data_IF_480335480933
#
_entry.id   IF_480335480933
#
_cell.length_a   1.000
_cell.length_b   1.000
_cell.length_c   1.000
_cell.angle_alpha   90.00
_cell.angle_beta   90.00
_cell.angle_gamma   90.00
#
_symmetry.space_group_name_H-M   'P 1'
#
loop_
_entity.id
_entity.type
_entity.pdbx_description
1 polymer ?
#
# COMPACT_ATOMS: atom_id res chain seq x y z
N UNK A 1 15.46 -7.20 28.43
CA UNK A 1 15.28 -6.81 26.68
C UNK A 1 14.86 -7.66 25.68
N UNK A 2 15.24 -8.50 25.28
CA UNK A 2 14.31 -9.52 24.45
C UNK A 2 12.84 -10.09 24.92
N UNK A 3 13.01 -10.62 26.55
CA UNK A 3 12.09 -11.34 26.66
C UNK A 3 10.62 -10.55 27.25
N UNK A 4 11.07 -9.09 27.44
CA UNK A 4 10.13 -8.01 28.14
C UNK A 4 9.50 -7.80 27.22
N UNK A 5 9.63 -8.01 25.66
CA UNK A 5 8.85 -7.84 24.68
C UNK A 5 7.77 -8.60 24.60
N UNK A 6 7.98 -9.94 25.07
CA UNK A 6 6.86 -10.83 24.88
C UNK A 6 6.13 -11.39 25.97
N UNK A 7 6.50 -11.26 26.95
CA UNK A 7 6.13 -11.70 28.74
C UNK A 7 6.21 -10.38 29.67
N UNK A 8 5.25 -9.80 29.42
CA UNK A 8 5.53 -9.02 30.77
C UNK A 8 5.78 -9.32 31.88
N UNK A 9 7.11 -9.45 32.92
CA UNK A 9 7.11 -10.22 34.08
C UNK A 9 6.24 -9.52 34.85
N UNK A 10 4.91 -9.96 35.67
CA UNK A 10 4.03 -9.03 36.31
C UNK A 10 3.59 -9.98 37.55
N UNK A 11 3.73 -9.41 38.88
CA UNK A 11 3.83 -9.77 40.39
C UNK A 11 2.11 -8.86 40.36
N UNK A 12 1.11 -9.26 40.42
CA UNK A 12 0.05 -9.01 40.98
C UNK A 12 0.02 -7.92 41.87
N UNK A 13 -0.24 -6.66 41.67
CA UNK A 13 -0.27 -5.57 42.73
C UNK A 13 0.45 -4.33 42.23
N UNK A 14 0.43 -4.15 40.80
CA UNK A 14 0.98 -3.09 40.27
C UNK A 14 0.93 -1.54 40.48
N UNK A 15 1.08 -0.61 40.38
CA UNK A 15 1.20 1.05 40.74
C UNK A 15 0.63 1.42 39.31
N UNK A 16 0.10 2.30 38.81
CA UNK A 16 -0.25 3.01 37.85
C UNK A 16 1.39 3.79 37.36
N UNK A 17 1.63 3.56 36.14
CA UNK A 17 3.12 4.83 36.01
C UNK A 17 2.36 5.85 35.44
N UNK A 18 3.33 7.13 35.47
CA UNK A 18 3.52 8.01 34.69
C UNK A 18 4.47 8.95 34.10
N UNK A 19 3.96 8.47 32.47
CA UNK A 19 5.45 9.21 31.92
C UNK A 19 5.37 9.94 30.96
N UNK A 20 5.85 11.03 30.50
CA UNK A 20 6.43 11.70 29.28
C UNK A 20 5.95 11.04 27.90
N UNK A 21 4.80 11.51 27.29
CA UNK A 21 4.87 10.94 25.48
C UNK A 21 4.66 12.28 25.08
N UNK A 22 6.05 12.46 23.99
CA UNK A 22 6.46 13.27 23.03
C UNK A 22 6.57 12.63 21.42
N UNK A 23 5.92 12.87 20.43
CA UNK A 23 6.62 12.93 19.00
C UNK A 23 6.56 13.70 18.02
N UNK A 24 8.10 13.75 17.70
CA UNK A 24 8.44 15.10 16.87
C UNK A 24 8.23 16.24 18.08
N UNK A 25 8.03 17.24 17.46
CA UNK A 25 7.75 18.31 17.71
C UNK A 25 6.37 18.27 19.04
N UNK A 26 5.16 17.45 18.72
CA UNK A 26 4.31 17.54 19.56
C UNK A 26 3.96 16.89 20.70
N UNK A 27 3.71 17.44 21.31
CA UNK A 27 3.71 17.20 22.93
C UNK A 27 4.63 18.21 24.01
N UNK A 28 5.10 17.64 25.11
CA UNK A 28 5.33 17.06 25.88
C UNK A 28 3.90 16.55 26.66
N UNK A 29 3.35 15.82 26.59
CA UNK A 29 2.20 15.15 27.69
C UNK A 29 2.26 14.00 28.68
N UNK A 30 1.66 14.86 29.45
CA UNK A 30 2.46 13.35 31.09
C UNK A 30 0.83 12.32 30.91
N UNK A 31 1.29 11.75 30.21
CA UNK A 31 -0.01 9.66 30.36
C UNK A 31 0.30 9.29 31.63
N UNK A 32 -0.70 8.97 32.27
CA UNK A 32 -1.01 7.89 33.28
C UNK A 32 -1.47 7.02 32.76
N UNK A 33 -0.71 5.90 32.96
CA UNK A 33 -0.86 3.84 32.33
C UNK A 33 -1.37 3.11 33.28
N UNK A 34 -2.77 2.86 33.90
CA UNK A 34 -3.04 1.06 34.68
C UNK A 34 -1.85 0.81 34.09
N UNK A 35 -1.60 -0.33 34.92
CA UNK A 35 -0.97 -1.53 35.11
C UNK A 35 -1.52 -2.24 34.01
N UNK A 36 -2.63 -2.89 34.34
CA UNK A 36 -3.47 -3.76 32.97
C UNK A 36 -3.60 -3.09 31.46
N UNK A 37 -2.88 -1.99 31.26
CA UNK A 37 -3.14 -1.36 29.46
C UNK A 37 -2.01 -1.35 29.62
N UNK A 38 -1.64 -1.64 28.10
CA UNK A 38 -0.63 -1.70 27.59
C UNK A 38 0.07 -0.22 27.16
N UNK A 39 1.11 -0.45 27.66
CA UNK A 39 1.99 1.28 28.12
C UNK A 39 2.64 1.84 27.04
N UNK A 40 2.61 3.30 26.49
CA UNK A 40 2.39 3.94 24.70
C UNK A 40 4.50 2.76 24.72
N UNK A 41 4.68 2.37 23.30
CA UNK A 41 5.89 2.09 23.41
C UNK A 41 6.55 2.69 22.07
N UNK A 42 7.66 1.85 21.79
CA UNK A 42 8.20 1.38 19.97
C UNK A 42 7.02 1.93 19.07
N UNK A 43 6.26 0.90 19.09
CA UNK A 43 4.98 0.36 18.48
C UNK A 43 4.12 1.83 18.11
N UNK A 44 3.85 2.82 19.42
CA UNK A 44 2.97 3.64 19.44
C UNK A 44 3.83 4.98 19.23
N UNK A 45 4.95 4.84 18.74
CA UNK A 45 6.02 6.01 18.30
C UNK A 45 5.97 6.18 16.70
N UNK A 46 5.78 4.71 16.48
CA UNK A 46 6.04 4.69 15.21
C UNK A 46 4.79 4.97 14.49
N UNK A 47 3.95 4.18 14.85
CA UNK A 47 2.31 5.09 14.26
C UNK A 47 2.38 6.11 14.27
N UNK A 48 2.38 6.93 15.31
CA UNK A 48 2.68 8.68 15.71
C UNK A 48 3.36 9.55 15.20
N UNK A 49 4.50 9.04 14.65
CA UNK A 49 5.27 9.41 13.41
C UNK A 49 4.54 9.31 11.87
N UNK A 50 4.04 8.42 11.80
CA UNK A 50 3.51 7.82 10.66
C UNK A 50 2.29 9.09 10.37
N UNK A 51 1.77 8.83 11.66
CA UNK A 51 -0.04 9.79 11.53
C UNK A 51 0.96 11.44 11.03
N UNK A 52 1.97 12.12 12.23
CA UNK A 52 2.69 13.07 11.69
C UNK A 52 2.76 13.33 9.86
N UNK A 53 2.70 12.31 9.23
CA UNK A 53 3.45 12.69 7.81
C UNK A 53 2.16 12.54 7.26
N UNK A 54 0.87 12.07 7.70
CA UNK A 54 -0.18 12.88 6.78
C UNK A 54 -0.61 14.16 6.54
N UNK A 55 -1.47 14.77 5.60
CA UNK A 55 -1.19 15.73 5.48
C UNK A 55 -3.39 15.84 4.97
N UNK A 56 -3.11 17.14 4.36
CA UNK A 56 -4.98 17.49 4.13
C UNK A 56 -5.59 18.00 4.95
N UNK A 57 -6.96 18.37 5.28
CA UNK A 57 -7.70 18.95 5.90
C UNK A 57 -8.38 18.32 7.29
N UNK A 58 -8.13 18.11 8.47
CA UNK A 58 -8.83 17.23 9.52
C UNK A 58 -10.06 17.09 9.41
N UNK A 59 -10.93 15.79 10.00
CA UNK A 59 -12.06 15.32 9.77
C UNK A 59 -12.31 15.05 11.43
N UNK A 60 -13.03 13.88 10.89
CA UNK A 60 -13.27 12.88 11.67
C UNK A 60 -12.45 11.84 11.70
N UNK A 61 -11.89 11.24 13.07
CA UNK A 61 -11.10 10.38 13.52
C UNK A 61 -11.41 9.15 14.30
N UNK A 62 -11.52 7.81 14.10
CA UNK A 62 -11.91 6.81 14.62
C UNK A 62 -10.31 5.95 15.39
N UNK A 63 -10.00 5.91 16.70
CA UNK A 63 -8.99 5.33 17.01
C UNK A 63 -9.51 3.78 17.75
N UNK A 64 -9.14 3.07 17.42
CA UNK A 64 -9.24 1.66 17.59
C UNK A 64 -8.29 0.91 18.30
N UNK A 65 -8.46 0.87 20.03
CA UNK A 65 -7.54 -0.08 20.99
C UNK A 65 -6.69 1.44 21.15
N UNK A 66 -7.18 1.76 21.91
CA UNK A 66 -6.74 3.53 22.05
C UNK A 66 -5.84 3.32 23.60
N UNK A 67 -6.21 2.54 24.16
CA UNK A 67 -5.09 1.95 25.32
C UNK A 67 -5.04 3.28 26.35
N UNK A 68 -4.18 3.64 26.47
CA UNK A 68 -3.87 4.63 27.53
C UNK A 68 -4.20 6.38 26.64
N UNK A 69 -4.83 6.30 25.33
CA UNK A 69 -4.85 7.81 25.02
C UNK A 69 -4.12 8.85 24.33
N UNK A 70 -2.86 8.02 24.31
CA UNK A 70 -1.49 8.97 23.61
C UNK A 70 -1.90 9.21 22.09
N UNK A 71 -2.02 8.34 21.22
CA UNK A 71 -2.59 8.69 20.10
C UNK A 71 -3.50 9.66 19.94
N UNK A 72 -4.97 9.70 20.78
CA UNK A 72 -6.11 10.37 20.29
C UNK A 72 -5.88 11.48 21.01
N UNK A 73 -4.52 12.07 21.68
CA UNK A 73 -4.43 13.06 22.18
C UNK A 73 -3.40 13.39 20.80
N UNK A 74 -2.60 12.63 20.66
CA UNK A 74 -1.94 13.22 19.35
C UNK A 74 -2.85 13.48 17.90
N UNK A 75 -3.37 13.31 17.68
CA UNK A 75 -4.88 13.76 16.63
C UNK A 75 -5.00 14.58 17.38
N UNK A 76 -5.52 14.77 18.26
CA UNK A 76 -6.59 16.05 18.37
C UNK A 76 -5.70 17.20 18.36
N UNK A 77 -4.18 16.60 18.88
CA UNK A 77 -3.65 18.08 18.85
C UNK A 77 -3.23 18.75 17.28
N UNK A 78 -3.32 17.38 16.21
CA UNK A 78 -3.07 18.08 15.01
C UNK A 78 -4.34 18.62 14.29
N UNK A 79 -5.60 18.31 15.22
CA UNK A 79 -7.11 19.17 14.76
C UNK A 79 -7.84 18.14 14.52
N UNK A 80 -7.65 16.73 14.60
CA UNK A 80 -8.67 15.83 14.98
C UNK A 80 -9.96 16.12 15.57
N UNK A 81 -10.95 15.92 15.01
CA UNK A 81 -11.77 15.05 16.63
C UNK A 81 -12.20 13.55 16.54
N UNK A 82 -11.64 13.49 17.49
CA UNK A 82 -11.39 12.06 17.78
C UNK A 82 -12.69 11.22 18.47
N UNK A 83 -12.95 9.68 17.80
CA UNK A 83 -13.85 8.77 18.34
C UNK A 83 -12.93 7.93 18.79
N UNK A 84 -12.29 7.63 20.27
CA UNK A 84 -11.45 6.56 20.45
C UNK A 84 -12.45 5.65 21.13
N UNK A 85 -12.06 4.09 20.59
CA UNK A 85 -12.68 3.14 21.60
C UNK A 85 -12.02 1.96 22.31
N UNK A 86 -12.09 1.46 23.27
CA UNK A 86 -11.02 0.17 23.21
C UNK A 86 -11.94 -0.73 24.64
N UNK A 87 -11.68 -2.09 24.32
CA UNK A 87 -12.27 -3.04 24.61
C UNK A 87 -12.10 -3.53 26.23
N UNK A 88 -11.10 -3.21 26.88
CA UNK A 88 -10.73 -2.69 28.16
C UNK A 88 -11.29 -1.29 28.90
N UNK A 89 -12.03 -1.32 29.62
CA UNK A 89 -12.97 -0.70 30.62
C UNK A 89 -11.42 0.48 31.22
N UNK A 90 -10.66 -0.30 31.71
CA UNK A 90 -9.37 0.43 32.98
C UNK A 90 -8.39 1.33 31.18
N UNK A 91 -8.41 0.75 29.95
CA UNK A 91 -7.77 1.69 28.98
C UNK A 91 -8.76 2.85 28.84
N UNK A 92 -10.20 2.89 28.72
CA UNK A 92 -11.04 3.85 28.67
C UNK A 92 -11.22 4.74 29.35
N UNK A 93 -11.10 4.12 30.77
CA UNK A 93 -11.17 5.48 32.06
C UNK A 93 -9.56 5.89 32.07
N UNK A 94 -8.35 5.50 31.76
CA UNK A 94 -7.12 6.21 31.32
C UNK A 94 -7.05 6.86 30.56
N UNK A 95 -7.25 6.33 29.35
CA UNK A 95 -7.86 7.64 28.13
C UNK A 95 -8.61 8.89 28.19
N UNK A 96 -9.82 8.73 28.72
CA UNK A 96 -10.14 9.65 29.44
C UNK A 96 -9.49 10.82 30.59
N UNK A 97 -8.89 10.25 31.59
CA UNK A 97 -8.65 11.30 32.20
C UNK A 97 -7.17 12.04 31.28
N UNK A 98 -6.49 11.20 30.55
CA UNK A 98 -5.41 11.35 30.12
C UNK A 98 -5.95 12.61 29.39
N UNK A 99 -6.67 12.42 28.52
CA UNK A 99 -7.37 13.02 27.29
C UNK A 99 -8.11 14.77 28.05
N UNK A 100 -8.91 14.81 28.91
CA UNK A 100 -8.94 15.99 29.74
C UNK A 100 -7.91 16.51 30.55
N UNK A 101 -7.11 15.59 30.86
CA UNK A 101 -5.69 16.22 31.54
C UNK A 101 -4.92 17.65 30.17
N UNK A 102 -4.80 16.46 28.81
CA UNK A 102 -4.17 17.32 28.31
C UNK A 102 -5.08 18.49 27.45
N UNK A 103 -6.42 18.89 27.81
CA UNK A 103 -6.82 19.30 27.66
C UNK A 103 -7.78 19.81 25.91
N UNK A 104 -8.05 18.12 26.06
CA UNK A 104 -8.74 17.41 24.61
C UNK A 104 -9.92 16.88 24.43
N UNK A 105 -10.51 17.54 25.80
CA UNK A 105 -12.06 16.27 26.16
C UNK A 105 -13.18 17.20 25.15
N UNK A 106 -13.00 18.06 24.58
CA UNK A 106 -14.14 18.33 23.90
C UNK A 106 -14.35 18.39 22.01
N UNK A 107 -13.02 17.47 22.37
CA UNK A 107 -12.83 17.34 20.81
C UNK A 107 -12.39 15.50 20.71
N UNK A 108 -12.16 14.80 21.79
CA UNK A 108 -11.99 13.64 21.92
C UNK A 108 -13.19 12.49 22.84
N UNK A 109 -13.86 12.17 21.95
CA UNK A 109 -14.60 11.00 23.06
C UNK A 109 -14.10 9.69 23.17
N UNK A 110 -14.38 9.23 23.78
CA UNK A 110 -13.63 7.90 24.28
C UNK A 110 -14.86 6.94 25.74
N UNK A 111 -15.06 5.60 24.15
CA UNK A 111 -16.08 4.83 24.95
C UNK A 111 -15.65 3.25 24.71
N UNK A 112 -16.19 2.35 25.67
CA UNK A 112 -16.12 1.05 25.21
C UNK A 112 -16.53 0.44 24.43
N UNK A 113 -15.57 -0.73 23.44
CA UNK A 113 -15.77 -1.03 22.31
C UNK A 113 -14.94 -1.54 21.67
N UNK A 114 -14.81 -2.21 20.01
CA UNK A 114 -14.19 -2.36 19.27
C UNK A 114 -15.00 -3.11 18.00
N UNK A 115 -13.96 -3.32 16.68
CA UNK A 115 -14.36 -4.39 16.11
C UNK A 115 -14.97 -5.97 16.72
N UNK A 116 -16.24 -6.43 16.29
CA UNK A 116 -16.72 -7.21 16.23
C UNK A 116 -17.83 -7.35 17.60
N UNK A 117 -17.56 -6.38 18.53
CA UNK A 117 -18.45 -6.09 19.75
C UNK A 117 -20.09 -5.60 19.21
N UNK A 118 -20.96 -6.28 19.84
CA UNK A 118 -22.07 -6.09 19.44
C UNK A 118 -22.98 -4.95 19.15
N UNK A 119 -22.32 -3.79 19.82
CA UNK A 119 -23.28 -2.45 19.89
C UNK A 119 -21.81 -1.62 19.46
N UNK A 120 -20.83 -2.47 18.79
CA UNK A 120 -19.85 -1.44 18.29
C UNK A 120 -19.80 -1.19 16.61
N UNK A 121 -20.36 0.34 16.12
CA UNK A 121 -20.40 0.64 14.71
C UNK A 121 -19.19 1.64 14.24
N UNK A 122 -18.53 1.96 13.26
CA UNK A 122 -17.73 2.81 12.52
C UNK A 122 -18.65 4.12 12.10
N UNK A 123 -18.50 5.01 12.95
CA UNK A 123 -18.76 6.31 12.81
C UNK A 123 -19.16 7.08 11.18
N UNK A 124 -20.62 7.31 11.18
CA UNK A 124 -20.86 7.83 9.87
C UNK A 124 -19.99 9.18 9.59
N UNK A 125 -19.53 9.36 8.34
CA UNK A 125 -18.39 10.14 8.01
C UNK A 125 -17.05 10.47 8.47
N UNK A 126 -16.51 9.36 8.98
CA UNK A 126 -15.22 8.83 9.24
C UNK A 126 -14.97 9.27 8.19
N UNK A 127 -12.80 10.24 8.59
CA UNK A 127 -11.99 10.44 7.26
C UNK A 127 -10.64 9.51 7.69
N UNK A 128 -10.71 9.26 9.15
CA UNK A 128 -9.63 8.67 9.24
C UNK A 128 -10.13 7.53 9.96
N UNK A 129 -8.91 6.27 10.25
CA UNK A 129 -9.32 5.21 10.41
C UNK A 129 -7.98 4.73 11.51
N UNK A 130 -7.59 4.82 12.51
CA UNK A 130 -6.38 4.37 13.04
C UNK A 130 -6.29 3.29 13.72
N UNK A 131 -5.41 2.14 13.69
CA UNK A 131 -5.61 1.29 14.43
C UNK A 131 -3.80 0.42 14.41
N UNK A 132 -3.26 0.69 15.95
CA UNK A 132 -2.52 -0.32 16.58
C UNK A 132 -2.89 -1.66 16.58
N UNK A 133 -2.57 -2.39 15.59
CA UNK A 133 -3.47 -3.80 15.31
C UNK A 133 -2.47 -5.10 16.87
N UNK A 134 -3.29 -5.60 17.29
CA UNK A 134 -2.94 -7.10 18.09
C UNK A 134 -2.22 -7.54 17.11
N UNK A 135 -1.07 -8.07 17.76
CA UNK A 135 -0.06 -9.21 16.70
C UNK A 135 0.40 -10.46 17.32
N UNK A 136 0.29 -10.26 18.44
CA UNK A 136 1.03 -11.76 18.99
C UNK A 136 0.02 -12.96 18.96
N UNK A 137 0.85 -13.72 18.80
CA UNK A 137 0.19 -15.24 18.63
C UNK A 137 -0.58 -15.66 20.14
N UNK A 138 -1.89 -15.96 19.57
CA UNK A 138 -2.26 -16.44 20.90
C UNK A 138 -1.51 -17.58 21.81
N UNK A 139 -1.69 -17.74 23.07
CA UNK A 139 -1.08 -18.67 23.58
C UNK A 139 -1.63 -19.90 23.80
N UNK A 140 -0.51 -20.75 23.46
CA UNK A 140 -0.85 -22.59 23.82
C UNK A 140 -0.60 -22.98 24.48
N UNK A 141 -1.82 -23.01 25.37
CA UNK A 141 -2.46 -23.71 26.50
C UNK A 141 -1.56 -23.92 27.47
N UNK A 142 0.01 -23.47 27.79
CA UNK A 142 0.72 -24.15 29.17
C UNK A 142 1.72 -22.55 29.39
N UNK A 143 1.29 -21.63 28.77
CA UNK A 143 2.20 -20.51 29.14
C UNK A 143 1.51 -19.64 29.94
N UNK A 144 2.20 -19.02 30.82
CA UNK A 144 1.87 -17.62 31.76
C UNK A 144 0.63 -17.01 30.92
N UNK A 145 -0.77 -17.49 31.84
CA UNK A 145 -1.80 -16.62 31.20
C UNK A 145 -1.76 -15.12 32.14
N UNK A 146 -2.09 -14.58 30.58
CA UNK A 146 -2.74 -12.81 30.99
C UNK A 146 -4.10 -13.20 31.70
N UNK A 147 -4.70 -11.95 32.30
CA UNK A 147 -5.73 -11.94 32.33
C UNK A 147 -6.95 -11.53 31.21
N UNK A 148 -8.00 -12.27 30.82
CA UNK A 148 -8.91 -12.52 29.79
C UNK A 148 -9.05 -11.32 29.27
N UNK A 149 -9.31 -10.03 29.67
CA UNK A 149 -9.08 -8.52 29.30
C UNK A 149 -7.89 -8.35 28.71
N UNK A 150 -6.43 -8.53 28.71
CA UNK A 150 -5.23 -8.36 28.24
C UNK A 150 -4.83 -8.89 26.88
N UNK A 151 -5.20 -10.52 27.60
CA UNK A 151 -5.30 -11.32 26.43
C UNK A 151 -6.13 -10.66 24.88
N UNK A 152 -7.40 -10.23 25.37
CA UNK A 152 -7.98 -10.14 24.36
C UNK A 152 -7.47 -8.34 23.24
N UNK A 153 -6.88 -8.07 24.19
CA UNK A 153 -5.88 -6.43 23.42
C UNK A 153 -5.16 -6.66 22.55
N UNK A 154 -4.15 -7.96 22.90
CA UNK A 154 -2.69 -8.05 22.75
C UNK A 154 -3.33 -9.47 21.58
N UNK A 155 -3.66 -10.85 21.89
CA UNK A 155 -3.83 -11.71 20.64
C UNK A 155 -4.67 -11.54 19.52
N UNK A 156 -4.33 -11.71 18.19
CA UNK A 156 -4.69 -11.95 16.81
C UNK A 156 -6.34 -13.01 16.82
N UNK A 157 -6.58 -12.58 16.19
CA UNK A 157 -8.13 -13.58 15.81
C UNK A 157 -7.23 -14.58 14.60
N UNK A 158 -8.41 -16.23 14.69
CA UNK A 158 -7.89 -16.96 13.64
C UNK A 158 -8.08 -16.51 12.67
N UNK A 159 -8.80 -15.61 12.15
CA UNK A 159 -8.86 -14.99 10.53
C UNK A 159 -7.93 -13.17 10.59
N UNK A 160 -7.29 -13.09 11.70
CA UNK A 160 -6.35 -11.70 11.80
C UNK A 160 -7.34 -10.34 11.76
N UNK A 161 -7.43 -9.93 12.97
CA UNK A 161 -7.86 -8.41 13.51
C UNK A 161 -8.20 -7.47 11.94
N UNK A 162 -7.43 -7.48 11.04
CA UNK A 162 -7.27 -6.62 9.99
C UNK A 162 -8.30 -7.19 8.85
N UNK A 163 -8.53 -8.23 8.56
CA UNK A 163 -9.76 -8.97 7.94
C UNK A 163 -11.07 -8.58 8.44
N UNK A 164 -10.85 -8.73 9.93
CA UNK A 164 -12.19 -8.00 10.34
C UNK A 164 -12.59 -6.33 10.02
N UNK A 165 -11.66 -5.77 10.46
CA UNK A 165 -11.78 -4.56 9.88
C UNK A 165 -12.46 -4.77 8.91
N UNK A 166 -11.80 -5.05 7.85
CA UNK A 166 -11.66 -5.15 6.43
C UNK A 166 -13.46 -5.72 5.74
N UNK A 167 -13.81 -6.21 6.56
CA UNK A 167 -15.14 -6.81 6.80
C UNK A 167 -16.04 -5.32 7.08
N UNK A 168 -15.70 -4.90 7.86
CA UNK A 168 -16.68 -3.47 8.89
C UNK A 168 -16.67 -2.91 7.58
N UNK A 169 -15.40 -2.43 7.21
CA UNK A 169 -15.13 -1.47 6.11
C UNK A 169 -15.33 -1.16 4.39
N UNK A 170 -15.83 -2.65 4.41
CA UNK A 170 -16.28 -2.85 3.06
C UNK A 170 -17.52 -2.55 2.65
N UNK A 171 -18.31 -2.26 3.84
CA UNK A 171 -19.81 -1.55 3.79
C UNK A 171 -20.02 -0.58 3.23
N UNK A 172 -20.35 -0.20 2.38
CA UNK A 172 -21.10 0.81 1.19
C UNK A 172 -21.64 2.23 2.33
N UNK A 173 -21.56 2.01 3.38
CA UNK A 173 -21.62 3.32 4.50
C UNK A 173 -20.06 4.28 4.93
N UNK A 174 -18.93 3.83 4.67
CA UNK A 174 -18.24 4.27 4.73
C UNK A 174 -17.94 5.56 3.96
N UNK A 175 -17.29 6.69 4.57
CA UNK A 175 -16.84 7.71 3.02
C UNK A 175 -15.71 7.07 2.68
N UNK A 176 -16.33 7.07 1.02
CA UNK A 176 -14.95 6.13 0.20
C UNK A 176 -13.40 6.84 0.44
N UNK A 177 -13.34 8.29 0.46
CA UNK A 177 -12.30 8.93 0.98
C UNK A 177 -11.44 9.00 2.12
N UNK A 178 -12.31 7.82 3.02
CA UNK A 178 -11.79 7.14 4.40
C UNK A 178 -10.20 6.53 4.04
N UNK A 179 -9.72 7.17 5.29
CA UNK A 179 -7.77 6.16 5.11
C UNK A 179 -8.00 6.07 6.35
N UNK A 180 -7.79 4.26 5.82
CA UNK A 180 -7.09 3.58 7.17
C UNK A 180 -5.91 3.08 7.42
N UNK A 181 -5.52 3.63 8.50
CA UNK A 181 -4.17 3.12 9.22
C UNK A 181 -3.65 2.35 10.26
N UNK A 182 -3.19 1.39 9.52
CA UNK A 182 -2.90 0.19 10.58
C UNK A 182 -1.22 0.33 10.94
N UNK A 183 -0.81 -0.60 12.14
CA UNK A 183 0.31 -1.34 12.21
C UNK A 183 0.58 -2.64 12.37
N UNK A 184 1.25 -2.92 11.43
CA UNK A 184 1.35 -4.47 10.85
C UNK A 184 2.70 -4.78 11.65
N UNK A 185 2.88 -6.18 11.75
CA UNK A 185 3.78 -7.05 12.04
C UNK A 185 4.19 -7.84 11.09
N UNK A 186 5.05 -7.28 9.81
CA UNK A 186 5.21 -7.76 8.29
C UNK A 186 6.70 -8.94 8.53
N UNK A 187 7.28 -8.91 9.59
CA UNK A 187 8.28 -10.07 9.67
C UNK A 187 8.33 -10.01 11.20
N UNK A 188 7.87 -11.76 11.57
CA UNK A 188 7.95 -12.72 10.90
C UNK A 188 6.13 -12.27 10.79
N UNK A 189 5.70 -13.34 9.51
CA UNK A 189 4.06 -12.90 9.04
C UNK A 189 3.06 -13.25 10.43
N UNK A 190 2.39 -11.98 10.26
CA UNK A 190 1.54 -12.10 11.34
C UNK A 190 -0.41 -12.71 10.48
N UNK A 191 -1.04 -13.41 11.70
CA UNK A 191 -2.29 -13.55 10.74
C UNK A 191 -3.31 -12.60 10.13
N UNK A 192 -2.72 -10.88 10.69
CA UNK A 192 -3.54 -9.91 9.94
C UNK A 192 -2.27 -9.64 9.10
N UNK A 193 -2.91 -9.79 7.84
CA UNK A 193 -2.29 -9.28 6.86
C UNK A 193 -2.09 -8.27 5.62
N UNK A 194 -1.51 -7.51 5.24
CA UNK A 194 -1.66 -6.43 4.33
C UNK A 194 -1.93 -6.98 2.86
N UNK A 195 -1.73 -8.06 2.19
CA UNK A 195 -2.28 -8.51 1.26
C UNK A 195 -3.67 -8.81 1.33
N UNK A 196 -4.29 -9.03 2.33
CA UNK A 196 -5.69 -9.58 2.24
C UNK A 196 -6.40 -8.01 1.58
N UNK A 197 -6.27 -6.89 2.39
CA UNK A 197 -6.56 -5.76 1.45
C UNK A 197 -6.48 -5.45 0.17
N UNK A 198 -4.99 -5.40 -0.50
CA UNK A 198 -5.07 -5.52 -2.10
C UNK A 198 -5.94 -6.31 -2.46
N UNK A 199 -6.00 -7.98 -2.12
CA UNK A 199 -6.79 -8.60 -3.08
C UNK A 199 -8.42 -8.02 -2.74
N UNK A 200 -8.92 -7.48 -1.83
CA UNK A 200 -10.10 -7.06 -1.63
C UNK A 200 -10.40 -5.95 -2.35
N UNK A 201 -9.74 -4.89 -3.30
CA UNK A 201 -9.29 -4.41 -4.07
C UNK A 201 -9.42 -2.98 -3.39
N UNK A 202 -8.22 -2.97 -2.43
CA UNK A 202 -7.82 -1.51 -1.02
C UNK A 202 -6.39 -1.45 -1.68
N UNK A 203 -6.56 -0.05 -1.73
CA UNK A 203 -4.85 0.52 -2.15
C UNK A 203 -3.96 0.11 -1.09
N UNK A 204 -2.79 0.10 -0.89
CA UNK A 204 -2.03 -0.13 0.24
C UNK A 204 -0.94 0.63 -0.13
N UNK A 205 -0.08 1.42 0.82
CA UNK A 205 1.26 2.25 0.86
C UNK A 205 1.49 2.30 2.05
N UNK A 206 3.14 2.17 2.47
CA UNK A 206 3.84 2.43 3.27
C UNK A 206 4.16 4.23 4.08
N UNK A 207 3.31 4.23 5.26
CA UNK A 207 3.83 5.47 5.50
C UNK A 207 5.01 5.16 6.39
N UNK A 208 5.54 4.32 7.44
CA UNK A 208 6.69 4.49 8.16
C UNK A 208 7.17 2.40 8.37
N UNK A 209 8.23 2.26 8.92
CA UNK A 209 8.81 0.90 9.40
C UNK A 209 9.70 1.30 10.47
N UNK A 210 9.97 0.29 11.13
CA UNK A 210 10.92 -0.37 11.78
C UNK A 210 11.15 -1.81 12.07
N UNK A 211 13.12 -1.66 12.72
CA UNK A 211 12.82 -3.48 12.70
C UNK A 211 13.45 -3.20 14.29
N UNK A 212 12.75 -4.33 15.08
CA UNK A 212 12.80 -4.29 16.48
C UNK A 212 13.45 -5.76 16.73
N UNK A 213 14.39 -5.64 17.04
CA UNK A 213 15.08 -6.86 17.10
C UNK A 213 14.75 -8.09 15.97
N UNK A 214 13.93 -9.02 16.16
CA UNK A 214 14.37 -10.13 15.32
C UNK A 214 12.66 -9.96 13.93
N UNK A 215 11.69 -8.69 14.49
CA UNK A 215 10.67 -8.23 13.97
C UNK A 215 11.04 -7.17 13.11
N UNK A 216 10.15 -6.97 12.08
CA UNK A 216 10.03 -5.76 11.46
C UNK A 216 8.50 -5.49 11.61
N UNK A 217 8.45 -3.74 12.06
CA UNK A 217 6.73 -3.50 12.19
C UNK A 217 6.57 -2.35 10.80
N UNK A 218 5.83 -2.23 10.60
CA UNK A 218 5.12 -1.32 9.42
C UNK A 218 3.88 -1.17 9.29
N UNK A 219 4.32 0.44 9.66
CA UNK A 219 2.65 1.31 9.24
C UNK A 219 2.26 1.39 8.07
N UNK A 220 0.80 0.95 7.58
CA UNK A 220 0.38 0.83 6.14
C UNK A 220 -0.83 1.92 6.17
N UNK A 221 -1.30 2.16 4.91
CA UNK A 221 -2.09 3.15 4.91
C UNK A 221 -3.07 2.49 3.57
N UNK A 222 -4.30 2.63 3.98
CA UNK A 222 -5.51 1.50 2.89
C UNK A 222 -6.63 2.73 2.48
N UNK A 223 -6.62 2.56 1.11
CA UNK A 223 -7.94 3.42 0.82
C UNK A 223 -8.47 2.68 -0.15
N UNK A 224 -9.99 3.31 -0.95
CA UNK A 224 -10.22 2.76 -2.36
C UNK A 224 -9.90 3.29 -3.43
N UNK A 225 -9.19 2.89 -4.59
CA UNK A 225 -9.41 3.26 -5.82
C UNK A 225 -9.90 4.20 -6.21
N UNK A 226 -9.56 5.53 -6.57
CA UNK A 226 -10.62 6.29 -6.65
C UNK A 226 -11.85 7.04 -6.16
N UNK A 227 -11.83 6.63 -4.77
CA UNK A 227 -13.11 6.48 -3.90
C UNK A 227 -13.86 6.02 -4.51
N UNK A 228 -13.85 4.63 -4.73
CA UNK A 228 -14.82 3.76 -4.59
C UNK A 228 -15.61 3.81 -6.25
N UNK A 229 -14.89 4.91 -6.90
CA UNK A 229 -15.41 5.35 -8.13
C UNK A 229 -15.70 4.28 -9.30
N UNK A 230 -16.56 3.81 -10.32
CA UNK A 230 -16.50 2.97 -11.48
C UNK A 230 -15.31 3.10 -12.30
N UNK A 231 -15.09 2.21 -13.00
CA UNK A 231 -13.90 1.71 -13.73
C UNK A 231 -14.52 2.01 -15.07
N UNK A 232 -14.54 2.73 -15.77
CA UNK A 232 -15.05 3.00 -17.51
C UNK A 232 -14.84 1.69 -18.22
N UNK A 233 -15.52 1.16 -18.37
CA UNK A 233 -15.64 -0.41 -19.33
C UNK A 233 -15.75 -0.44 -20.45
N UNK A 234 -15.29 -0.37 -21.78
CA UNK A 234 -15.46 -0.42 -22.92
C UNK A 234 -15.74 -1.88 -23.81
N UNK A 235 -16.51 -2.01 -23.96
CA UNK A 235 -16.63 -3.41 -25.66
C UNK A 235 -15.46 -3.21 -26.61
N UNK A 236 -15.00 -2.51 -27.15
CA UNK A 236 -14.63 -1.98 -28.01
C UNK A 236 -13.66 -0.62 -27.89
N UNK A 237 -12.67 -0.28 -28.21
CA UNK A 237 -12.39 1.21 -28.51
C UNK A 237 -10.98 1.20 -29.91
N UNK A 238 -10.80 2.30 -30.46
CA UNK A 238 -9.83 2.98 -31.23
C UNK A 238 -8.22 2.54 -30.61
N UNK A 239 -8.41 3.08 -29.09
CA UNK A 239 -7.19 3.14 -28.24
C UNK A 239 -7.53 3.27 -26.91
N UNK A 240 -7.81 2.51 -26.03
CA UNK A 240 -7.88 3.02 -24.28
C UNK A 240 -6.97 4.01 -24.28
N UNK A 241 -5.58 4.38 -25.08
CA UNK A 241 -4.78 5.65 -24.52
C UNK A 241 -5.42 7.12 -25.09
N UNK A 242 -5.97 7.17 -26.17
CA UNK A 242 -7.10 7.62 -26.67
C UNK A 242 -8.11 7.92 -25.71
N UNK A 243 -9.14 7.02 -25.93
CA UNK A 243 -9.88 7.15 -24.89
C UNK A 243 -9.84 7.87 -23.94
N UNK A 244 -8.86 7.55 -22.96
CA UNK A 244 -8.25 8.40 -21.62
C UNK A 244 -8.54 9.75 -21.55
N UNK A 245 -8.40 10.23 -22.75
CA UNK A 245 -8.13 11.40 -22.98
C UNK A 245 -9.29 12.63 -22.95
N UNK A 246 -10.55 11.46 -23.37
CA UNK A 246 -11.82 12.29 -22.71
C UNK A 246 -12.35 12.19 -21.48
N UNK A 247 -11.48 11.37 -20.75
CA UNK A 247 -12.24 11.46 -19.23
C UNK A 247 -11.90 12.82 -18.18
N UNK A 248 -12.93 13.81 -18.76
CA UNK A 248 -12.97 14.87 -17.78
C UNK A 248 -12.96 15.32 -16.41
N UNK A 249 -13.28 14.15 -15.92
CA UNK A 249 -13.55 13.82 -14.16
C UNK A 249 -12.74 14.05 -13.58
N UNK A 250 -12.01 14.88 -12.72
CA UNK A 250 -10.60 14.74 -12.54
C UNK A 250 -10.79 13.44 -10.95
N UNK A 251 -9.23 13.67 -10.52
CA UNK A 251 -8.96 12.29 -9.81
C UNK A 251 -8.62 10.98 -10.32
N UNK A 252 -8.74 9.99 -9.85
CA UNK A 252 -8.11 8.70 -10.18
C UNK A 252 -8.60 7.98 -11.65
N UNK A 253 -8.67 8.34 -12.93
CA UNK A 253 -9.03 8.14 -13.70
C UNK A 253 -8.46 6.38 -14.21
N UNK A 254 -9.91 5.55 -14.65
CA UNK A 254 -9.06 4.45 -15.53
C UNK A 254 -10.39 3.76 -16.34
N UNK A 255 -9.73 3.40 -17.53
CA UNK A 255 -10.65 2.68 -18.08
C UNK A 255 -9.83 1.45 -18.64
N UNK A 256 -10.75 0.44 -18.98
CA UNK A 256 -10.62 -0.90 -19.30
C UNK A 256 -11.31 -1.25 -20.52
N UNK A 257 -10.89 -1.61 -22.11
CA UNK A 257 -11.46 -2.15 -22.67
C UNK A 257 -10.98 -3.86 -23.01
N UNK A 258 -12.17 -4.44 -23.61
CA UNK A 258 -12.19 -5.76 -24.00
C UNK A 258 -11.36 -5.95 -25.58
N UNK A 259 -11.27 -4.95 -26.48
CA UNK A 259 -10.68 -5.09 -27.43
C UNK A 259 -10.25 -3.61 -28.29
N UNK A 260 -9.23 -3.62 -28.51
CA UNK A 260 -8.83 -2.23 -29.73
C UNK A 260 -8.44 -2.49 -30.93
N UNK A 261 -8.99 -1.59 -32.00
CA UNK A 261 -8.80 -1.79 -33.37
C UNK A 261 -7.14 -1.15 -33.52
N UNK A 262 -7.09 -0.40 -32.81
CA UNK A 262 -5.65 0.22 -33.32
C UNK A 262 -4.88 1.07 -32.23
N UNK A 263 -4.70 -0.56 -31.43
CA UNK A 263 -3.87 0.19 -29.78
C UNK A 263 -2.46 -0.07 -30.37
N UNK A 264 -1.87 0.88 -29.64
CA UNK A 264 -0.16 1.59 -29.52
C UNK A 264 0.23 1.19 -28.85
N UNK A 265 1.65 0.33 -29.37
CA UNK A 265 3.32 0.16 -28.49
C UNK A 265 3.74 1.40 -28.41
N UNK A 266 5.05 1.45 -27.49
CA UNK A 266 6.33 2.20 -27.86
C UNK A 266 6.92 2.38 -29.01
N UNK A 267 7.77 3.40 -29.57
CA UNK A 267 7.89 3.90 -30.38
C UNK A 267 7.03 3.71 -32.03
N UNK A 268 5.71 3.87 -31.52
CA UNK A 268 4.60 3.83 -33.07
C UNK A 268 4.40 2.34 -33.33
N UNK A 269 5.00 1.06 -32.51
CA UNK A 269 4.52 0.01 -32.89
C UNK A 269 3.02 -0.46 -32.45
N UNK A 270 2.71 -1.61 -33.06
CA UNK A 270 1.29 -1.51 -33.05
C UNK A 270 0.83 -3.10 -31.93
N UNK A 271 0.05 -2.69 -30.70
CA UNK A 271 -0.15 -3.49 -30.32
C UNK A 271 -1.87 -4.26 -30.65
N UNK A 272 -1.70 -5.07 -30.26
CA UNK A 272 -3.29 -6.29 -30.71
C UNK A 272 -3.41 -7.13 -29.37
N UNK A 273 -4.66 -6.49 -29.38
CA UNK A 273 -5.42 -7.35 -28.50
C UNK A 273 -6.27 -8.54 -28.64
N UNK A 274 -5.51 -9.46 -28.03
CA UNK A 274 -5.56 -10.99 -28.60
C UNK A 274 -7.54 -11.10 -27.64
N UNK A 275 -7.88 -12.26 -28.31
CA UNK A 275 -9.57 -12.42 -27.73
C UNK A 275 -8.82 -12.23 -26.24
N UNK A 276 -10.11 -11.71 -25.19
CA UNK A 276 -10.05 -12.13 -23.86
C UNK A 276 -9.12 -11.23 -23.09
N UNK A 277 -8.21 -10.73 -23.76
CA UNK A 277 -6.74 -9.79 -23.28
C UNK A 277 -6.97 -8.99 -22.59
N UNK A 278 -6.28 -8.08 -21.84
CA UNK A 278 -7.13 -6.95 -20.99
C UNK A 278 -5.93 -5.52 -21.93
N UNK A 279 -6.36 -4.34 -21.66
CA UNK A 279 -6.26 -2.92 -22.55
C UNK A 279 -6.80 -2.32 -21.21
N UNK A 280 -5.93 -1.68 -20.57
CA UNK A 280 -6.44 -0.62 -19.84
C UNK A 280 -5.66 0.68 -19.57
N UNK A 281 -6.02 1.92 -19.27
CA UNK A 281 -5.53 3.38 -18.93
C UNK A 281 -5.98 3.89 -18.11
N UNK A 282 -4.66 4.26 -17.16
CA UNK A 282 -4.83 5.16 -15.88
C UNK A 282 -4.54 6.84 -16.51
N UNK A 283 -5.07 7.44 -16.11
CA UNK A 283 -4.96 8.96 -16.16
C UNK A 283 -4.28 9.47 -15.50
N UNK A 284 -3.11 9.68 -15.18
CA UNK A 284 -2.34 10.28 -14.13
C UNK A 284 -2.36 11.58 -13.58
N UNK A 285 -2.30 12.84 -12.67
CA UNK A 285 -2.17 14.10 -12.47
C UNK A 285 -0.65 14.44 -12.93
N UNK A 286 -0.27 16.05 -13.72
CA UNK A 286 0.45 17.09 -13.85
C UNK A 286 0.96 16.96 -12.40
N UNK A 287 1.08 16.42 -10.93
CA UNK A 287 1.34 16.62 -10.19
C UNK A 287 2.57 15.45 -9.85
N UNK A 288 1.89 14.33 -10.32
CA UNK A 288 2.97 12.92 -10.51
C UNK A 288 3.86 13.00 -11.31
N UNK A 289 3.66 13.60 -12.68
CA UNK A 289 4.78 14.13 -14.10
C UNK A 289 5.57 15.23 -13.18
N UNK A 290 5.41 16.05 -12.17
CA UNK A 290 6.14 17.16 -11.71
C UNK A 290 7.26 15.99 -11.12
N UNK A 291 6.75 15.02 -10.18
CA UNK A 291 7.46 14.53 -8.98
C UNK A 291 8.39 13.39 -9.78
N UNK A 292 7.40 12.60 -10.95
CA UNK A 292 8.61 11.66 -11.03
C UNK A 292 9.00 11.39 -13.02
N UNK A 293 9.76 11.66 -13.62
CA UNK A 293 10.37 11.15 -14.80
C UNK A 293 9.38 9.92 -15.28
N UNK A 294 8.95 10.10 -16.86
CA UNK A 294 7.87 9.32 -17.46
C UNK A 294 8.49 7.74 -17.67
N UNK A 295 10.25 7.48 -17.58
CA UNK A 295 10.61 6.47 -17.40
C UNK A 295 10.89 5.65 -16.04
N UNK A 296 10.88 6.25 -15.19
CA UNK A 296 10.93 5.90 -13.70
C UNK A 296 9.23 5.60 -13.77
N UNK A 297 8.20 6.01 -13.90
CA UNK A 297 6.96 5.72 -14.12
C UNK A 297 6.45 4.53 -14.53
N UNK A 298 7.41 4.31 -15.89
CA UNK A 298 7.18 2.54 -16.73
C UNK A 298 7.97 1.97 -16.29
N UNK A 299 8.74 1.85 -15.76
CA UNK A 299 9.62 0.41 -14.79
C UNK A 299 9.15 0.49 -13.40
N UNK A 300 8.35 1.97 -12.96
CA UNK A 300 7.57 1.27 -11.28
C UNK A 300 6.11 0.81 -11.95
N UNK A 301 5.78 0.73 -12.39
CA UNK A 301 4.17 0.47 -13.15
C UNK A 301 4.71 -0.93 -13.71
N UNK A 302 6.18 -1.70 -14.22
CA UNK A 302 6.09 -2.81 -14.69
C UNK A 302 6.57 -3.88 -13.18
N UNK A 303 7.36 -3.26 -12.51
CA UNK A 303 7.44 -4.06 -11.31
C UNK A 303 6.63 -4.25 -10.44
N UNK A 304 5.20 -2.94 -10.05
CA UNK A 304 4.29 -3.54 -9.26
C UNK A 304 3.46 -4.33 -10.10
N UNK A 305 3.29 -4.34 -11.29
CA UNK A 305 2.31 -5.30 -12.30
C UNK A 305 3.09 -7.17 -11.71
N UNK A 306 4.26 -6.72 -11.84
CA UNK A 306 4.73 -8.07 -12.29
C UNK A 306 5.38 -8.71 -10.83
N UNK A 307 5.08 -7.65 -9.28
CA UNK A 307 4.85 -8.77 -8.01
C UNK A 307 3.68 -8.70 -8.40
N UNK A 308 2.41 -8.48 -8.80
CA UNK A 308 1.01 -8.86 -8.68
C UNK A 308 0.45 -9.67 -9.26
N UNK A 309 1.15 -10.19 -10.66
CA UNK A 309 0.89 -11.07 -11.38
C UNK A 309 2.18 -12.37 -10.88
N UNK A 310 3.11 -12.36 -10.83
CA UNK A 310 3.68 -13.21 -10.25
C UNK A 310 4.77 -12.80 -11.89
N UNK A 311 4.93 -12.41 -12.56
CA UNK A 311 5.81 -12.77 -13.71
C UNK A 311 7.23 -12.01 -13.27
N UNK A 312 7.67 -11.60 -14.71
CA UNK A 312 9.39 -10.81 -14.93
C UNK A 312 8.85 -9.90 -15.22
N UNK A 313 10.08 -9.09 -15.33
CA UNK A 313 9.82 -7.67 -16.11
C UNK A 313 11.24 -7.80 -16.75
N UNK A 314 11.43 -7.61 -18.27
CA UNK A 314 12.10 -6.42 -19.33
C UNK A 314 12.49 -5.50 -19.37
N UNK A 315 13.19 -4.55 -19.13
CA UNK A 315 13.39 -3.02 -19.21
C UNK A 315 13.31 -3.09 -20.91
N UNK A 316 12.66 -1.99 -20.96
CA UNK A 316 12.12 -0.75 -20.54
C UNK A 316 10.55 -0.99 -19.93
N UNK A 317 10.00 -1.82 -20.52
CA UNK A 317 9.03 -2.14 -20.53
C UNK A 317 7.66 -2.94 -20.66
N UNK A 318 8.60 -4.26 -21.00
CA UNK A 318 7.71 -5.55 -20.68
C UNK A 318 7.52 -6.20 -20.11
N UNK A 319 6.52 -6.93 -19.91
CA UNK A 319 6.03 -8.03 -18.91
C UNK A 319 6.41 -9.16 -19.74
N UNK A 320 7.33 -10.02 -18.82
CA UNK A 320 7.70 -11.55 -19.17
C UNK A 320 7.73 -12.42 -18.20
N UNK A 321 7.60 -14.14 -18.72
CA UNK A 321 8.30 -15.14 -18.27
C UNK A 321 9.54 -15.14 -17.82
N UNK A 322 9.67 -16.84 -17.22
CA UNK A 322 10.84 -16.48 -16.57
C UNK A 322 12.27 -16.48 -17.91
N UNK A 323 11.08 -18.19 -19.05
CA UNK A 323 11.54 -18.23 -20.05
C UNK A 323 11.84 -17.05 -21.20
N UNK A 324 11.49 -15.78 -20.63
CA UNK A 324 11.78 -15.09 -21.89
C UNK A 324 10.30 -14.36 -22.78
N UNK A 325 9.61 -14.98 -22.74
CA UNK A 325 8.16 -15.02 -23.38
C UNK A 325 7.22 -13.88 -23.24
N UNK A 326 7.07 -12.91 -24.23
CA UNK A 326 6.14 -11.51 -23.71
C UNK A 326 4.89 -11.65 -23.26
N UNK A 327 4.49 -11.83 -22.12
CA UNK A 327 3.09 -11.78 -21.34
C UNK A 327 2.43 -10.46 -21.92
N UNK A 328 3.11 -9.18 -21.78
CA UNK A 328 2.60 -7.82 -21.56
C UNK A 328 3.17 -6.64 -21.75
N UNK A 329 2.81 -5.33 -22.12
CA UNK A 329 3.80 -4.47 -22.31
C UNK A 329 2.89 -3.26 -21.76
N UNK A 330 3.36 -2.30 -21.26
CA UNK A 330 3.43 -0.89 -20.72
C UNK A 330 3.63 0.29 -21.09
N UNK A 331 2.82 1.58 -21.61
CA UNK A 331 3.53 2.44 -22.12
C UNK A 331 2.94 3.65 -21.74
N UNK A 332 3.41 4.46 -21.18
CA UNK A 332 3.33 5.45 -20.63
C UNK A 332 3.71 7.18 -21.81
N UNK A 333 2.52 7.88 -22.26
CA UNK A 333 2.91 8.98 -22.88
C UNK A 333 1.84 10.10 -22.31
N UNK A 334 3.21 11.08 -22.25
CA UNK A 334 2.27 12.54 -21.88
C UNK A 334 1.69 13.01 -23.09
N UNK A 335 0.71 14.20 -22.80
CA UNK A 335 0.55 15.18 -24.29
C UNK A 335 1.20 16.00 -24.15
N UNK A 336 1.46 17.09 -24.74
CA UNK A 336 2.06 18.63 -24.43
C UNK A 336 0.55 19.20 -24.55
N UNK A 337 -0.58 18.99 -25.25
CA UNK A 337 -1.35 19.71 -24.94
C UNK A 337 -2.52 19.58 -23.98
N UNK A 338 -2.18 18.48 -23.22
CA UNK A 338 -2.91 18.11 -22.02
C UNK A 338 -1.90 17.75 -20.69
N UNK A 339 -2.16 18.24 -19.57
CA UNK A 339 -1.67 18.36 -18.58
C UNK A 339 -1.75 17.02 -17.83
N UNK A 340 -2.19 15.90 -18.37
CA UNK A 340 -2.44 14.14 -18.04
C UNK A 340 -1.30 13.35 -18.27
N UNK A 341 -0.49 12.91 -17.70
CA UNK A 341 0.29 11.29 -17.97
C UNK A 341 -0.79 10.45 -17.92
N UNK A 342 -0.57 9.26 -19.28
CA UNK A 342 -1.44 8.34 -19.14
C UNK A 342 -0.15 7.10 -19.88
N UNK A 343 -0.96 5.82 -18.60
CA UNK A 343 -0.38 4.87 -18.29
C UNK A 343 -1.22 3.57 -19.06
N UNK A 344 -0.58 3.23 -20.21
CA UNK A 344 -1.78 1.79 -20.70
C UNK A 344 -0.59 0.40 -20.41
N UNK A 345 -1.59 -0.26 -20.14
CA UNK A 345 -1.29 -1.80 -19.85
C UNK A 345 -2.02 -2.84 -20.71
N UNK A 346 -1.26 -3.65 -21.29
CA UNK A 346 -1.33 -4.26 -22.31
C UNK A 346 -0.94 -5.69 -21.65
N UNK A 347 -2.24 -6.83 -21.93
CA UNK A 347 -1.64 -8.24 -21.44
C UNK A 347 -2.15 -9.13 -22.20
N UNK A 348 -1.60 -9.79 -22.75
CA UNK A 348 -2.47 -11.38 -23.36
C UNK A 348 -3.08 -12.12 -22.00
N UNK A 349 -4.13 -12.67 -22.42
CA UNK A 349 -5.38 -13.58 -22.08
C UNK A 349 -4.03 -15.06 -21.61
N UNK A 350 -3.50 -15.54 -22.69
CA UNK A 350 -3.11 -16.97 -22.87
C UNK A 350 -2.29 -16.85 -23.93
N UNK A 351 -1.52 -18.04 -23.88
CA UNK A 351 -0.01 -18.36 -24.68
C UNK A 351 -0.51 -18.22 -26.47
N UNK A 352 0.25 -17.89 -26.90
CA UNK A 352 0.10 -18.11 -28.35
C UNK A 352 1.40 -17.93 -29.81
N UNK A 353 1.32 -17.56 -30.20
CA UNK A 353 2.44 -16.99 -31.25
C UNK A 353 1.33 -15.96 -32.14
N UNK A 354 2.19 -14.55 -31.85
CA UNK A 354 2.40 -12.79 -32.77
C UNK A 354 3.45 -12.64 -33.01
N UNK A 355 3.09 -12.49 -34.34
CA UNK A 355 4.12 -12.22 -35.90
C UNK A 355 5.66 -12.79 -36.07
N UNK A 356 5.15 -14.72 -35.54
CA UNK A 356 6.19 -15.60 -35.29
C UNK A 356 6.59 -15.70 -34.05
N UNK A 357 6.48 -15.04 -33.59
CA UNK A 357 7.20 -15.30 -31.79
C UNK A 357 6.42 -15.28 -30.75
N UNK A 358 7.00 -16.56 -30.05
CA UNK A 358 5.93 -17.34 -29.15
C UNK A 358 5.57 -16.55 -27.88
N UNK A 359 4.49 -15.96 -27.08
CA UNK A 359 4.15 -15.12 -26.45
C UNK A 359 3.17 -16.34 -25.46
N UNK A 360 3.46 -15.71 -24.36
CA UNK A 360 2.44 -16.30 -22.77
C UNK A 360 1.27 -15.16 -22.24
N UNK A 361 0.37 -16.08 -21.39
CA UNK A 361 -0.31 -15.48 -21.29
C UNK A 361 -0.88 -14.82 -19.64
N UNK A 362 -1.58 -14.29 -18.97
CA UNK A 362 -1.53 -14.19 -16.97
C UNK A 362 -2.10 -15.75 -17.04
N UNK A 363 -2.88 -15.81 -17.58
CA UNK A 363 -3.31 -17.62 -17.33
C UNK A 363 -2.51 -18.63 -16.64
N UNK A 364 -0.92 -18.51 -17.10
CA UNK A 364 -0.17 -19.54 -16.58
C UNK A 364 0.29 -19.10 -15.37
N UNK A 365 -0.16 -17.42 -14.73
CA UNK A 365 0.28 -17.39 -13.35
C UNK A 365 -0.80 -17.02 -12.07
N UNK A 366 -1.94 -16.44 -12.92
CA UNK A 366 -2.92 -16.29 -12.21
C UNK A 366 -4.42 -16.70 -12.66
N UNK A 367 -4.01 -17.93 -13.49
CA UNK A 367 -5.48 -18.65 -13.81
C UNK A 367 -6.54 -18.04 -14.67
N UNK A 368 -7.47 -18.95 -15.29
CA UNK A 368 -8.60 -18.42 -15.61
C UNK A 368 -9.28 -17.10 -15.18
N UNK A 369 -8.89 -16.45 -15.30
CA UNK A 369 -9.38 -15.04 -15.11
C UNK A 369 -9.85 -13.62 -16.27
N UNK A 370 -10.98 -13.56 -15.83
CA UNK A 370 -11.06 -12.64 -16.84
C UNK A 370 -10.63 -11.26 -16.81
N UNK A 371 -10.83 -10.16 -17.91
CA UNK A 371 -9.76 -9.01 -18.10
C UNK A 371 -10.24 -8.16 -17.23
N UNK A 372 -11.43 -7.90 -16.82
CA UNK A 372 -12.19 -7.48 -15.43
C UNK A 372 -11.36 -7.68 -14.22
N UNK A 373 -11.30 -9.36 -13.35
CA UNK A 373 -10.80 -9.64 -12.73
C UNK A 373 -9.07 -9.44 -12.39
N UNK A 374 -8.75 -9.44 -13.95
CA UNK A 374 -6.97 -8.99 -13.79
C UNK A 374 -6.69 -7.56 -13.48
N UNK A 375 -8.10 -6.70 -13.87
CA UNK A 375 -7.98 -5.35 -13.65
C UNK A 375 -8.18 -4.99 -12.24
N UNK A 376 -9.19 -5.71 -11.18
CA UNK A 376 -9.30 -5.48 -10.26
C UNK A 376 -7.98 -6.08 -9.01
N UNK A 377 -7.08 -6.85 -9.80
CA UNK A 377 -5.82 -7.31 -9.09
C UNK A 377 -4.77 -5.78 -9.60
N UNK A 378 -5.08 -5.28 -10.63
CA UNK A 378 -3.98 -4.18 -10.94
C UNK A 378 -4.42 -2.59 -10.49
N UNK A 379 -5.82 -2.66 -10.47
CA UNK A 379 -6.23 -1.51 -10.16
C UNK A 379 -5.75 -0.79 -8.71
N UNK A 380 -5.79 -1.36 -7.27
CA UNK A 380 -5.68 -1.17 -6.03
C UNK A 380 -3.90 -1.39 -5.85
N UNK A 381 -3.20 -2.21 -6.92
CA UNK A 381 -1.60 -2.17 -6.88
C UNK A 381 -1.19 -0.73 -7.35
N UNK A 382 -1.29 -0.32 -9.18
CA UNK A 382 -1.12 0.89 -9.65
C UNK A 382 -1.80 2.04 -8.13
N UNK A 383 -3.22 2.06 -7.66
CA UNK A 383 -3.61 3.66 -6.95
C UNK A 383 -2.58 3.13 -5.90
N UNK A 384 -1.86 2.04 -5.44
CA UNK A 384 -1.12 2.41 -4.45
C UNK A 384 0.38 3.36 -4.46
N UNK A 385 0.90 2.92 -5.47
CA UNK A 385 2.26 3.97 -6.15
C UNK A 385 1.44 5.41 -6.69
N UNK A 386 0.58 5.70 -7.23
CA UNK A 386 0.47 6.55 -8.21
C UNK A 386 -1.05 7.84 -7.76
N UNK A 387 -1.67 6.89 -7.22
CA UNK A 387 -3.10 7.30 -6.60
C UNK A 387 -2.62 8.95 -5.80
N UNK A 388 -3.16 9.73 -5.71
CA UNK A 388 -3.27 11.19 -4.47
C UNK A 388 -3.99 11.35 -3.88
N UNK A 389 -3.95 10.19 -2.51
CA UNK A 389 -4.75 10.70 -1.73
C UNK A 389 -4.75 11.99 -0.82
N UNK A 390 -5.95 12.19 -0.82
CA UNK A 390 -5.20 13.72 0.41
C UNK A 390 -5.26 13.91 1.52
N UNK A 391 -4.96 12.53 2.18
CA UNK A 391 -4.33 12.50 3.64
C UNK A 391 -2.97 11.91 3.38
N UNK A 392 -2.36 10.91 2.57
CA UNK A 392 -1.55 9.92 2.58
C UNK A 392 -0.41 10.96 1.53
N UNK A 393 0.76 10.83 2.33
CA UNK A 393 2.31 11.07 1.23
C UNK A 393 1.82 10.57 0.25
N UNK A 394 2.67 11.28 -0.89
CA UNK A 394 2.79 10.11 -2.08
C UNK A 394 4.46 9.77 -1.61
N UNK A 395 4.58 8.89 -2.69
CA UNK A 395 5.28 7.55 -2.26
C UNK A 395 6.87 8.54 -2.64
N UNK A 396 8.16 7.66 -1.98
CA UNK A 396 9.47 8.62 -2.14
C UNK A 396 10.06 8.56 -3.73
N UNK A 397 10.66 9.05 -4.48
CA UNK A 397 11.56 8.84 -5.69
C UNK A 397 12.46 7.48 -5.60
N UNK A 398 12.84 7.67 -4.58
CA UNK A 398 13.71 6.10 -4.01
C UNK A 398 13.00 5.07 -3.83
N UNK A 399 12.29 4.96 -3.50
CA UNK A 399 10.89 3.92 -3.22
C UNK A 399 11.16 3.22 -4.52
N UNK A 400 10.49 4.10 -5.42
CA UNK A 400 9.41 3.73 -7.03
C UNK A 400 11.28 2.63 -7.68
N UNK A 401 12.30 3.61 -7.62
CA UNK A 401 13.55 2.94 -8.14
C UNK A 401 14.18 2.19 -7.49
N UNK A 402 13.68 1.79 -5.80
CA UNK A 402 14.17 0.36 -4.99
C UNK A 402 13.09 -0.67 -6.13
N UNK A 403 12.08 -0.42 -5.83
CA UNK A 403 10.74 -0.93 -6.48
C UNK A 403 11.26 -1.67 -7.97
N UNK A 404 11.75 -0.66 -8.92
CA UNK A 404 11.94 -1.20 -10.04
C UNK A 404 13.01 -1.58 -9.90
N UNK A 405 13.95 -1.65 -9.39
CA UNK A 405 14.99 -2.13 -9.43
C UNK A 405 15.25 -3.63 -8.80
N UNK A 406 14.18 -3.84 -7.15
CA UNK A 406 13.86 -5.72 -6.82
C UNK A 406 13.87 -6.37 -8.38
N UNK A 407 12.31 -5.47 -9.00
CA UNK A 407 11.88 -6.31 -9.87
C UNK A 407 12.91 -6.71 -11.06
N UNK A 408 13.54 -5.79 -11.27
CA UNK A 408 14.14 -6.25 -12.57
C UNK A 408 15.94 -6.77 -12.23
N UNK A 409 15.66 -6.83 -11.09
CA UNK A 409 17.46 -7.72 -10.54
C UNK A 409 17.04 -9.53 -10.43
N UNK A 410 15.79 -9.35 -9.72
CA UNK A 410 14.50 -10.82 -9.93
C UNK A 410 14.96 -11.50 -11.55
N UNK A 411 14.64 -10.83 -12.36
CA UNK A 411 14.53 -11.06 -13.18
C UNK A 411 15.94 -11.34 -14.33
N UNK A 412 17.08 -10.63 -14.29
CA UNK A 412 18.58 -10.61 -14.19
C UNK A 412 19.03 -11.93 -13.63
N UNK A 413 18.80 -12.52 -12.25
CA UNK A 413 18.95 -13.27 -11.83
C UNK A 413 18.68 -14.96 -12.02
N UNK A 414 17.67 -14.90 -13.31
CA UNK A 414 17.67 -16.05 -13.90
C UNK A 414 18.58 -16.35 -14.89
N UNK A 415 19.39 -15.77 -15.16
CA UNK A 415 20.61 -15.80 -16.21
C UNK A 415 20.88 -15.08 -17.11
N UNK A 416 19.77 -14.24 -17.28
CA UNK A 416 19.96 -12.96 -18.24
C UNK A 416 21.26 -12.24 -18.25
N UNK A 417 21.49 -12.76 -19.77
CA UNK A 417 23.03 -11.95 -20.30
C UNK A 417 22.68 -10.53 -20.68
N UNK A 418 23.50 -9.37 -20.71
CA UNK A 418 23.16 -7.89 -21.24
C UNK A 418 24.28 -7.98 -21.89
N UNK A 419 24.49 -7.48 -23.41
CA UNK A 419 25.32 -6.93 -24.08
C UNK A 419 25.33 -5.25 -24.87
N UNK A 420 26.06 -4.77 -24.68
CA UNK A 420 26.10 -3.52 -25.49
C UNK A 420 27.51 -3.68 -26.42
N UNK A 421 26.63 -3.05 -27.79
CA UNK A 421 27.46 -2.74 -28.74
C UNK A 421 28.20 -4.35 -28.86
N UNK A 422 28.02 -5.50 -28.64
CA UNK A 422 28.42 -7.02 -28.76
C UNK A 422 29.53 -7.00 -27.22
N UNK A 423 29.60 -6.19 -26.78
CA UNK A 423 30.13 -6.46 -25.31
C UNK A 423 29.24 -6.65 -24.15
N UNK A 424 29.92 -8.05 -23.45
CA UNK A 424 28.92 -8.13 -21.90
C UNK A 424 29.29 -7.15 -21.22
N UNK A 425 28.10 -6.54 -20.74
CA UNK A 425 27.88 -5.99 -19.91
C UNK A 425 27.22 -6.23 -18.92
N UNK A 426 26.66 -5.72 -17.20
CA UNK A 426 26.33 -6.43 -15.93
C UNK A 426 25.41 -5.42 -15.84
N UNK A 427 24.69 -4.96 -15.35
CA UNK A 427 23.46 -4.35 -15.21
C UNK A 427 23.55 -4.33 -13.64
N UNK A 428 23.67 -3.14 -12.92
CA UNK A 428 24.26 -2.53 -11.84
C UNK A 428 23.38 -1.78 -10.74
N UNK A 429 22.44 -1.45 -11.50
CA UNK A 429 21.14 -0.14 -11.01
C UNK A 429 20.07 0.14 -11.87
N UNK A 430 19.23 0.93 -10.97
CA UNK A 430 18.47 1.98 -12.25
C UNK A 430 18.86 3.36 -11.82
N UNK A 431 18.93 4.63 -12.64
CA UNK A 431 18.41 5.89 -12.26
C UNK A 431 17.15 6.42 -11.73
N UNK A 432 17.37 7.73 -11.22
CA UNK A 432 16.00 8.31 -10.52
C UNK A 432 15.23 8.20 -12.03
N UNK A 433 16.00 8.41 -13.20
CA UNK A 433 15.08 8.90 -14.80
C UNK A 433 14.49 7.51 -14.65
N UNK A 434 14.43 6.25 -14.08
CA UNK A 434 14.43 4.95 -14.62
C UNK A 434 15.17 4.10 -15.70
N UNK A 435 16.31 4.56 -16.47
CA UNK A 435 17.32 4.27 -16.93
C UNK A 435 17.91 3.05 -16.36
N UNK A 436 18.73 1.99 -17.61
CA UNK A 436 19.29 1.00 -16.84
C UNK A 436 20.77 1.50 -16.75
N UNK A 437 21.29 1.37 -15.55
CA UNK A 437 22.85 1.52 -14.44
C UNK A 437 23.50 0.31 -15.71
N UNK A 438 24.56 0.00 -16.72
CA UNK A 438 25.66 -0.88 -16.93
C UNK A 438 26.69 -0.59 -16.45
N UNK A 439 27.44 -1.64 -15.96
CA UNK A 439 28.85 -1.68 -15.99
C UNK A 439 29.78 -2.72 -16.74
N UNK A 440 31.04 -1.85 -17.35
CA UNK A 440 32.21 -2.42 -18.33
C UNK A 440 33.22 -2.06 -17.42
N UNK A 441 34.19 -3.31 -16.94
CA UNK A 441 35.85 -2.89 -16.55
C UNK A 441 35.65 -1.46 -16.15
N UNK A 442 34.61 -1.31 -14.51
CA UNK A 442 34.91 -0.96 -13.27
C UNK A 442 34.45 0.50 -14.23
N UNK A 443 33.63 1.06 -15.43
CA UNK A 443 33.02 2.35 -15.29
C UNK A 443 31.23 2.00 -15.62
N UNK A 444 30.91 2.75 -14.78
CA UNK A 444 29.31 2.89 -14.95
C UNK A 444 28.61 3.66 -15.65
N UNK A 445 27.77 3.69 -16.98
CA UNK A 445 27.11 3.89 -17.96
C UNK A 445 25.55 3.84 -17.89
N UNK A 446 25.16 4.99 -18.00
CA UNK A 446 23.70 5.01 -18.08
C UNK A 446 23.23 4.80 -19.42
N UNK A 447 22.20 3.85 -19.82
CA UNK A 447 21.61 3.41 -21.01
C UNK A 447 20.30 4.05 -20.91
N UNK A 448 20.38 4.89 -21.92
CA UNK A 448 18.92 6.03 -22.50
C UNK A 448 18.39 5.00 -23.48
N UNK A 449 18.26 4.36 -24.09
CA UNK A 449 18.05 3.48 -25.22
C UNK A 449 18.21 1.96 -25.76
N UNK A 450 17.25 1.57 -25.73
CA UNK A 450 17.03 -0.38 -25.56
C UNK A 450 17.78 -0.80 -26.96
N UNK A 451 17.90 0.26 -27.68
CA UNK A 451 18.81 -0.45 -29.24
C UNK A 451 20.12 -0.61 -28.58
N UNK A 452 20.31 0.04 -27.96
CA UNK A 452 21.85 0.29 -27.08
C UNK A 452 22.35 -1.20 -26.78
N UNK A 453 20.94 -2.14 -26.76
CA UNK A 453 21.59 -3.72 -25.51
C UNK A 453 20.88 -4.65 -26.18
N UNK A 454 21.87 -5.71 -26.34
CA UNK A 454 21.12 -6.99 -26.54
C UNK A 454 20.81 -8.36 -25.58
#
# INVERSE_FOLDING_TARGET
>A
MYEEHRHPHHRAGGKSTSSKFEIGDSGPWEITVPHTVYPPREDTALLGRALLRLSGDCGQATEIGCGSGALSILLASMGWKVAACDVNPFAVAAARGNVEKAGFADVVNVDEGGPGEPEWELQEGVNLVVWNLPYLDPLEHDGVSLEPIEEASMSDLPRGWSDKLLEIVDDDLIDPRCLVVMLHRTDPESRSKPDSWIRNGWSCRQLDSMRLADERLEVLCYWRPGAGGAVTVMAECESTMDEAKQLIDGGWQRLLSLSQTSGRGRRGSSWQTQEGGLACTWVLSEEILKRYPPGLIQTSVGAAVSEALGCCVKWPNDLVTEDGRKLGGILVEGDSEDDGIRVGIGLNKRGGIIDEVAVAGWDEYVGEKTAIEVFDILDPVISSYFEEHSLAPPVEENELVALSWKSLARSLSTGVGLKSKGLRVRAVGLSSGGHLLTEFNGLVVTVDDINTLD
#
